data_IF_605140069756
#
_entry.id   IF_605140069756
#
_cell.length_a   1.000
_cell.length_b   1.000
_cell.length_c   1.000
_cell.angle_alpha   90.00
_cell.angle_beta   90.00
_cell.angle_gamma   90.00
#
_symmetry.space_group_name_H-M   'P 1'
#
loop_
_entity.id
_entity.type
_entity.pdbx_description
1 polymer ?
#
# COMPACT_ATOMS: atom_id res chain seq x y z
N UNK A 1 -3.24 8.62 -21.83
CA UNK A 1 -3.85 9.55 -20.64
C UNK A 1 -4.26 8.25 -19.13
N UNK A 2 -3.90 7.03 -19.56
CA UNK A 2 -4.21 6.28 -18.50
C UNK A 2 -3.23 6.61 -17.40
N UNK A 3 -1.56 6.86 -17.61
CA UNK A 3 -1.07 7.64 -16.47
C UNK A 3 -1.39 8.62 -15.57
N UNK A 4 -2.35 9.62 -16.27
CA UNK A 4 -2.49 10.82 -15.26
C UNK A 4 -3.86 9.54 -14.46
N UNK A 5 -4.88 8.66 -14.79
CA UNK A 5 -5.54 8.08 -14.09
C UNK A 5 -5.27 7.51 -13.02
N UNK A 6 -4.21 6.36 -13.61
CA UNK A 6 -3.35 5.49 -12.26
C UNK A 6 -2.88 6.28 -11.31
N UNK A 7 -2.23 7.38 -11.57
CA UNK A 7 -1.43 8.48 -10.71
C UNK A 7 -2.56 8.94 -9.73
N UNK A 8 -3.80 9.43 -10.06
CA UNK A 8 -4.68 10.19 -9.26
C UNK A 8 -5.33 9.17 -8.43
N UNK A 9 -5.81 7.89 -9.07
CA UNK A 9 -6.31 6.72 -8.34
C UNK A 9 -4.90 6.35 -7.12
N UNK A 10 -3.62 6.65 -7.42
CA UNK A 10 -3.04 5.98 -6.59
C UNK A 10 -3.08 6.57 -5.09
N UNK A 11 -2.86 7.91 -5.63
CA UNK A 11 -2.75 9.80 -4.78
C UNK A 11 -4.74 9.23 -4.12
N UNK A 12 -5.49 9.08 -4.47
CA UNK A 12 -6.63 8.69 -3.29
C UNK A 12 -6.27 7.40 -2.63
N UNK A 13 -5.63 6.63 -2.96
CA UNK A 13 -5.62 5.47 -2.39
C UNK A 13 -4.53 5.71 -1.37
N UNK A 14 -3.44 6.13 -1.53
CA UNK A 14 -2.38 6.68 -0.50
C UNK A 14 -3.09 7.58 0.66
N UNK A 15 -4.23 8.60 -0.20
CA UNK A 15 -4.49 9.61 1.37
C UNK A 15 -5.17 8.80 2.27
N UNK A 16 -6.29 7.79 1.87
CA UNK A 16 -7.47 7.04 2.74
C UNK A 16 -6.42 5.98 3.21
N UNK A 17 -5.62 5.49 2.81
CA UNK A 17 -4.89 3.81 3.53
C UNK A 17 -3.76 4.25 3.51
N UNK A 18 -2.88 4.19 4.63
CA UNK A 18 -1.39 3.94 5.17
C UNK A 18 -0.35 2.88 4.26
N UNK A 19 -0.60 3.35 3.11
CA UNK A 19 -0.15 2.52 1.75
C UNK A 19 0.98 3.73 0.87
N UNK A 20 1.95 2.47 0.51
CA UNK A 20 2.25 3.20 -1.07
C UNK A 20 2.37 2.00 -2.47
N UNK A 21 2.30 3.19 -3.27
CA UNK A 21 1.89 1.93 -4.54
C UNK A 21 2.85 1.38 -5.29
N UNK A 22 3.77 0.32 -5.56
CA UNK A 22 4.88 -0.16 -5.99
C UNK A 22 5.12 0.56 -7.61
N UNK A 23 5.80 0.27 -8.06
CA UNK A 23 6.62 0.65 -9.48
C UNK A 23 5.28 0.18 -10.38
N UNK A 24 4.89 0.19 -11.67
CA UNK A 24 3.82 -0.49 -12.46
C UNK A 24 2.51 -0.63 -11.86
N UNK A 25 2.33 -0.46 -10.37
CA UNK A 25 1.29 -0.84 -9.81
C UNK A 25 -0.59 -0.25 -10.72
N UNK A 26 -0.65 -1.35 -10.81
CA UNK A 26 -2.62 -1.00 -11.62
C UNK A 26 -3.14 -1.65 -10.23
N UNK A 27 -4.83 -0.45 -10.39
CA UNK A 27 -5.78 -0.48 -9.33
C UNK A 27 -6.07 -2.17 -9.18
N UNK A 28 -6.20 -2.54 -7.82
CA UNK A 28 -6.05 -4.18 -7.04
C UNK A 28 -4.86 -4.98 -7.33
N UNK A 29 -3.90 -4.27 -7.49
CA UNK A 29 -2.33 -4.70 -7.39
C UNK A 29 -1.65 -4.72 -5.52
N UNK A 30 -1.25 -5.32 -5.18
CA UNK A 30 -0.64 -5.56 -3.71
C UNK A 30 0.39 -4.65 -3.57
N UNK A 31 0.10 -3.88 -2.23
CA UNK A 31 0.87 -2.44 -2.24
C UNK A 31 1.55 -2.62 -0.75
N UNK A 32 2.68 -1.34 -0.88
CA UNK A 32 3.79 -0.99 0.37
C UNK A 32 2.89 -0.72 1.36
N UNK A 33 3.12 -1.24 2.93
CA UNK A 33 2.69 -0.91 3.82
C UNK A 33 3.76 0.93 4.31
N UNK A 34 3.02 1.79 4.11
CA UNK A 34 3.75 2.72 4.35
C UNK A 34 4.91 3.09 5.63
N UNK A 35 6.41 3.77 5.39
CA UNK A 35 7.14 3.66 6.55
C UNK A 35 7.23 4.02 7.67
N UNK A 36 6.15 5.16 7.49
CA UNK A 36 5.90 5.72 8.53
C UNK A 36 4.73 5.31 9.45
N UNK A 37 4.17 3.72 9.51
CA UNK A 37 3.22 2.87 10.15
C UNK A 37 4.54 1.91 11.03
N UNK A 38 4.32 2.19 12.38
CA UNK A 38 5.00 1.43 12.87
C UNK A 38 4.36 -0.48 12.70
N UNK A 39 4.86 -1.37 13.71
CA UNK A 39 4.24 -2.54 13.46
C UNK A 39 3.27 -3.09 14.72
N UNK A 40 3.16 -2.05 15.25
CA UNK A 40 2.12 -2.52 16.22
C UNK A 40 1.12 -2.01 15.75
N UNK A 41 0.84 -0.81 14.53
CA UNK A 41 -0.10 0.33 14.46
C UNK A 41 -0.21 -0.95 12.97
N UNK A 42 0.61 -1.69 12.31
CA UNK A 42 0.28 -2.46 11.13
C UNK A 42 -0.35 -3.71 11.57
N UNK A 43 -0.52 -4.34 12.17
CA UNK A 43 -1.43 -5.00 12.96
C UNK A 43 -2.69 -5.14 12.97
N UNK A 44 -2.81 -3.68 13.41
CA UNK A 44 -4.20 -2.78 13.85
C UNK A 44 -4.78 -2.83 12.17
N UNK A 45 -3.99 -2.03 11.76
CA UNK A 45 -4.24 -1.32 10.43
C UNK A 45 -4.69 -3.23 9.19
N UNK A 46 -3.86 -3.73 9.25
CA UNK A 46 -3.55 -4.74 8.45
C UNK A 46 -3.90 -6.16 8.78
N UNK A 47 -5.03 -6.47 9.30
CA UNK A 47 -5.09 -7.76 10.03
C UNK A 47 -5.00 -8.99 9.74
N UNK A 48 -5.10 -8.90 7.89
CA UNK A 48 -4.46 -10.12 7.24
C UNK A 48 -3.46 -10.47 7.07
N UNK A 49 -2.79 -9.63 7.54
CA UNK A 49 -1.06 -9.86 7.73
C UNK A 49 -0.44 -9.10 6.49
N UNK A 50 0.74 -9.58 6.19
CA UNK A 50 1.89 -8.94 5.09
C UNK A 50 3.10 -9.66 4.76
N UNK A 51 3.19 -9.62 3.71
CA UNK A 51 4.68 -10.16 3.30
C UNK A 51 6.02 -9.36 3.68
N UNK A 52 7.21 -9.76 4.32
CA UNK A 52 7.94 -8.84 4.65
C UNK A 52 9.60 -9.51 4.58
N UNK A 53 9.82 -9.44 3.23
CA UNK A 53 10.88 -10.19 2.59
C UNK A 53 12.09 -9.40 2.82
N UNK A 54 12.02 -7.81 3.55
CA UNK A 54 12.72 -6.92 4.16
C UNK A 54 12.38 -6.18 5.36
N UNK A 55 12.45 -6.07 6.35
CA UNK A 55 12.27 -5.18 7.02
C UNK A 55 11.10 -3.95 6.83
N UNK A 56 11.64 -3.25 6.00
CA UNK A 56 11.21 -2.13 5.64
C UNK A 56 9.94 -2.37 4.45
N UNK A 57 10.31 -3.78 3.58
CA UNK A 57 9.67 -3.85 2.76
C UNK A 57 8.36 -4.78 2.71
N UNK A 58 7.11 -4.46 3.18
CA UNK A 58 5.87 -5.15 4.25
C UNK A 58 4.64 -4.65 3.12
N UNK A 59 4.47 -6.18 2.34
CA UNK A 59 3.88 -6.68 0.93
C UNK A 59 2.52 -6.66 1.70
N UNK A 60 1.00 -6.02 1.42
CA UNK A 60 -0.01 -6.05 1.69
C UNK A 60 -1.06 -6.39 0.74
N UNK A 61 -2.17 -6.62 0.46
CA UNK A 61 -3.35 -6.87 -0.43
C UNK A 61 -3.75 -5.05 -0.47
N UNK A 62 -4.21 -4.73 -1.36
CA UNK A 62 -4.93 -3.22 -2.09
C UNK A 62 -6.07 -3.22 -0.57
N UNK A 63 -6.21 -2.07 0.11
CA UNK A 63 -7.25 -2.47 1.20
C UNK A 63 -8.39 -1.39 0.33
N UNK A 64 -9.67 -1.75 0.53
CA UNK A 64 -11.01 -1.23 -0.24
C UNK A 64 -11.82 -2.43 -1.04
#
# INVERSE_FOLDING_TARGET
FDEILRVLDSIQLTAKHKVATPVNWQQGDDVIIAGSVSDEDAKTLFPAGWKAPKPYLRITKQPG
#
